data_IF_370057856844
#
_entry.id   IF_370057856844
#
_cell.length_a   1.000
_cell.length_b   1.000
_cell.length_c   1.000
_cell.angle_alpha   90.00
_cell.angle_beta   90.00
_cell.angle_gamma   90.00
#
_symmetry.space_group_name_H-M   'P 1'
#
loop_
_entity.id
_entity.type
_entity.pdbx_description
1 polymer ?
#
# COMPACT_ATOMS: atom_id res chain seq x y z
N UNK A 1 -11.90 12.40 3.51
CA UNK A 1 -11.69 10.71 4.11
C UNK A 1 -9.96 10.96 4.35
N UNK A 2 -9.78 9.90 4.96
CA UNK A 2 -8.47 9.45 5.22
C UNK A 2 -7.72 8.44 4.30
N UNK A 3 -6.82 8.53 3.76
CA UNK A 3 -6.25 7.53 3.06
C UNK A 3 -5.92 5.94 3.60
N UNK A 4 -6.01 4.82 3.40
CA UNK A 4 -5.63 3.74 3.63
C UNK A 4 -5.18 2.81 3.41
N UNK A 5 -4.18 2.00 3.56
CA UNK A 5 -3.75 0.56 2.72
C UNK A 5 -3.87 0.31 1.56
N UNK A 6 -3.50 0.24 0.28
CA UNK A 6 -3.89 -0.14 -1.25
C UNK A 6 -4.69 0.87 -1.75
N UNK A 7 -5.02 2.07 -1.21
CA UNK A 7 -5.91 2.83 -1.81
C UNK A 7 -4.82 3.23 -3.19
N UNK A 8 -5.40 3.50 -4.15
CA UNK A 8 -4.89 4.56 -5.19
C UNK A 8 -5.48 6.00 -5.37
N UNK A 9 -4.48 7.18 -5.22
CA UNK A 9 -4.33 8.19 -4.99
C UNK A 9 -3.86 9.05 -6.58
N UNK A 10 -5.05 9.89 -6.99
CA UNK A 10 -4.05 10.80 -7.97
C UNK A 10 -3.63 11.85 -7.01
N UNK A 11 -2.41 12.18 -7.16
CA UNK A 11 -2.05 13.18 -6.12
C UNK A 11 -1.58 14.21 -6.98
N UNK A 12 -2.19 15.28 -7.19
CA UNK A 12 -2.15 16.82 -7.80
C UNK A 12 -1.49 17.72 -6.81
N UNK A 13 -1.05 18.98 -7.76
CA UNK A 13 -0.58 20.13 -6.95
C UNK A 13 -1.52 20.76 -5.72
N UNK A 14 -2.83 20.01 -6.16
CA UNK A 14 -3.69 20.75 -4.41
C UNK A 14 -3.36 19.62 -3.42
N UNK A 15 -3.10 18.75 -3.22
CA UNK A 15 -2.46 17.76 -2.33
C UNK A 15 -1.17 18.21 -2.32
N UNK A 16 0.21 19.00 -2.77
CA UNK A 16 1.09 19.28 -2.70
C UNK A 16 1.86 20.51 -3.39
N UNK A 17 2.43 21.24 -3.33
CA UNK A 17 2.77 21.81 -4.42
C UNK A 17 4.02 21.66 -5.08
N UNK A 18 4.55 20.30 -4.64
CA UNK A 18 5.46 19.98 -5.33
C UNK A 18 5.35 18.77 -6.57
N UNK A 19 3.80 19.03 -6.40
CA UNK A 19 3.44 17.99 -7.61
C UNK A 19 2.81 19.06 -8.26
N UNK A 20 3.54 19.29 -9.59
CA UNK A 20 3.39 20.46 -10.84
C UNK A 20 2.72 19.09 -11.89
N UNK A 21 3.49 18.36 -11.63
CA UNK A 21 3.11 16.97 -12.55
C UNK A 21 2.33 16.16 -11.47
N UNK A 22 0.94 15.49 -11.80
CA UNK A 22 0.60 14.74 -11.25
C UNK A 22 0.90 13.43 -11.36
N UNK A 23 0.88 12.17 -9.93
CA UNK A 23 1.12 11.39 -9.89
C UNK A 23 -0.04 10.28 -9.97
N UNK A 24 0.19 8.99 -10.19
CA UNK A 24 -0.81 8.06 -9.33
C UNK A 24 -0.01 6.94 -8.36
N UNK A 25 -0.59 7.43 -6.99
CA UNK A 25 0.34 7.26 -6.16
C UNK A 25 -0.55 5.52 -5.32
N UNK A 26 -0.17 4.70 -5.14
CA UNK A 26 -0.73 3.61 -4.02
C UNK A 26 -0.06 3.28 -2.62
N UNK A 27 -1.02 3.91 -1.34
CA UNK A 27 -0.68 4.04 -0.23
C UNK A 27 -0.66 2.20 0.24
N UNK A 28 0.52 2.36 0.67
CA UNK A 28 1.44 1.30 1.41
C UNK A 28 1.06 0.91 3.03
N UNK A 29 1.26 2.54 3.30
CA UNK A 29 0.88 2.94 4.70
C UNK A 29 0.82 4.55 4.80
N UNK A 30 0.01 5.13 6.20
CA UNK A 30 0.25 6.20 6.50
C UNK A 30 1.52 6.10 7.78
N UNK A 31 2.29 7.36 7.83
CA UNK A 31 3.42 7.66 8.74
C UNK A 31 2.67 8.22 10.06
N UNK A 32 2.74 7.58 11.34
CA UNK A 32 2.82 8.67 12.72
C UNK A 32 3.72 9.36 12.68
N UNK A 33 4.49 10.49 11.13
CA UNK A 33 5.22 10.99 11.93
C UNK A 33 4.63 12.52 12.37
N UNK A 34 4.72 13.08 13.15
CA UNK A 34 4.64 14.49 13.23
C UNK A 34 4.31 15.69 11.76
N UNK A 35 3.55 16.01 12.11
CA UNK A 35 2.66 17.15 11.10
C UNK A 35 1.95 17.95 11.93
N UNK A 36 1.59 19.43 10.43
CA UNK A 36 0.38 20.00 10.81
C UNK A 36 -0.99 19.71 10.42
N UNK A 37 -2.16 20.21 11.08
CA UNK A 37 -3.59 19.86 10.55
C UNK A 37 -3.67 19.90 9.78
N UNK A 38 -4.37 18.89 9.30
CA UNK A 38 -4.83 18.14 7.65
C UNK A 38 -3.53 17.89 7.03
N UNK A 39 -2.31 17.98 7.13
CA UNK A 39 -1.21 17.44 6.72
C UNK A 39 -0.41 15.50 6.53
N UNK A 40 0.11 14.72 6.15
CA UNK A 40 0.38 13.98 6.40
C UNK A 40 1.10 13.08 5.70
N UNK A 41 2.27 12.31 6.07
CA UNK A 41 3.07 11.32 5.42
C UNK A 41 2.89 10.39 5.05
N UNK A 42 2.99 9.92 3.48
CA UNK A 42 2.48 8.80 2.82
C UNK A 42 3.68 7.82 2.57
N UNK A 43 3.27 6.62 2.64
CA UNK A 43 4.41 6.19 2.14
C UNK A 43 3.71 4.70 1.08
N UNK A 44 4.33 4.63 -0.12
CA UNK A 44 3.95 3.99 -1.22
C UNK A 44 4.01 3.39 -2.31
N UNK A 45 3.66 3.50 -3.06
CA UNK A 45 4.27 3.03 -4.75
C UNK A 45 4.02 4.51 -5.75
N UNK A 46 4.56 4.78 -6.60
CA UNK A 46 3.93 6.32 -7.77
C UNK A 46 3.91 4.61 -9.04
N UNK A 47 2.80 4.80 -9.60
CA UNK A 47 2.19 3.80 -10.45
C UNK A 47 2.77 4.13 -11.83
N UNK A 48 3.12 3.88 -12.90
CA UNK A 48 2.90 4.23 -14.54
C UNK A 48 1.28 4.03 -14.94
N UNK A 49 1.57 4.30 -16.25
CA UNK A 49 -0.08 4.46 -16.50
C UNK A 49 -0.91 3.15 -16.88
N UNK A 50 0.08 2.33 -17.11
CA UNK A 50 -0.77 1.02 -17.09
C UNK A 50 -0.70 0.43 -15.25
N UNK A 51 -0.93 0.97 -14.28
CA UNK A 51 -1.06 1.14 -12.93
C UNK A 51 0.12 0.03 -12.24
N UNK A 52 1.18 -0.12 -13.03
CA UNK A 52 2.60 -1.01 -12.37
C UNK A 52 3.19 -0.14 -11.10
N UNK A 53 3.50 -0.52 -10.30
CA UNK A 53 4.56 0.15 -9.13
C UNK A 53 6.06 0.36 -10.08
N UNK A 54 6.08 1.86 -10.39
CA UNK A 54 6.98 1.87 -10.80
C UNK A 54 8.48 2.83 -9.66
N UNK A 55 7.99 3.04 -8.70
CA UNK A 55 8.97 3.46 -7.84
C UNK A 55 8.53 3.93 -6.31
N UNK A 56 8.87 3.29 -5.51
CA UNK A 56 8.70 3.83 -3.72
C UNK A 56 9.16 4.84 -3.36
N UNK A 57 7.94 5.72 -2.72
CA UNK A 57 8.27 6.52 -2.22
C UNK A 57 7.40 7.32 -0.71
N UNK A 58 8.17 8.12 -0.10
CA UNK A 58 7.27 8.66 1.16
C UNK A 58 7.28 10.18 0.70
N UNK A 59 5.84 10.78 0.41
CA UNK A 59 5.22 12.16 0.20
C UNK A 59 4.40 12.61 1.19
N UNK A 60 4.93 13.85 1.18
CA UNK A 60 4.24 14.86 2.39
C UNK A 60 3.31 15.52 1.72
N UNK A 61 1.46 15.53 1.88
CA UNK A 61 0.78 16.10 1.24
C UNK A 61 -0.44 16.24 2.27
N UNK A 62 -1.35 17.44 1.47
CA UNK A 62 -2.73 17.42 2.42
C UNK A 62 -3.93 16.80 2.17
N UNK A 63 -4.16 16.50 3.35
CA UNK A 63 -5.61 15.44 2.70
C UNK A 63 -6.74 15.98 2.12
N UNK A 64 -7.04 17.33 2.16
CA UNK A 64 -8.16 17.99 1.42
C UNK A 64 -8.15 17.96 0.08
N UNK A 65 -6.68 17.65 -0.43
CA UNK A 65 -6.31 17.94 -2.24
C UNK A 65 -6.05 16.31 -2.57
N UNK A 66 -5.91 14.91 -1.89
CA UNK A 66 -5.94 14.29 -2.15
C UNK A 66 -7.65 13.42 -3.29
N UNK A 67 -7.22 12.79 -4.14
CA UNK A 67 -8.29 12.34 -4.87
C UNK A 67 -8.41 10.91 -4.96
N UNK A 68 -8.99 10.32 -4.25
CA UNK A 68 -9.33 8.51 -4.08
C UNK A 68 -9.62 8.25 -5.67
N UNK A 69 -9.21 7.31 -6.10
CA UNK A 69 -9.34 6.74 -7.25
C UNK A 69 -10.02 5.19 -7.48
N UNK A 70 -11.28 5.39 -7.68
CA UNK A 70 -12.32 3.93 -7.09
C UNK A 70 -11.95 2.92 -8.19
N UNK A 71 -10.29 2.43 -8.22
CA UNK A 71 -10.34 1.27 -8.53
C UNK A 71 -10.93 0.14 -8.34
N UNK A 72 -11.72 -0.61 -9.18
CA UNK A 72 -12.64 -1.27 -8.87
C UNK A 72 -11.69 -2.79 -8.16
N UNK A 73 -12.06 -3.10 -7.03
CA UNK A 73 -10.92 -4.08 -6.55
C UNK A 73 -10.55 -5.16 -7.03
N UNK A 74 -9.09 -5.02 -7.77
CA UNK A 74 -8.63 -5.78 -8.53
C UNK A 74 -8.46 -7.20 -7.51
N UNK A 75 -9.10 -8.55 -7.75
CA UNK A 75 -9.00 -9.47 -6.80
C UNK A 75 -7.51 -9.86 -6.82
N UNK A 76 -7.13 -9.56 -5.10
CA UNK A 76 -5.83 -9.94 -4.79
C UNK A 76 -5.92 -11.14 -4.83
N UNK A 77 -5.60 -12.55 -5.31
CA UNK A 77 -5.47 -13.61 -5.71
C UNK A 77 -4.10 -14.07 -6.44
N UNK A 78 -3.03 -14.40 -5.56
CA UNK A 78 -2.07 -15.41 -5.81
C UNK A 78 -1.47 -15.61 -4.54
N UNK A 79 -2.79 -15.41 -3.34
CA UNK A 79 -2.25 -16.89 -2.06
C UNK A 79 -1.61 -17.70 -2.96
N UNK A 80 -0.22 -18.43 -2.67
CA UNK A 80 0.59 -19.31 -2.78
C UNK A 80 0.23 -20.45 -1.58
N UNK A 81 -0.51 -21.10 -2.09
CA UNK A 81 -0.98 -22.33 -0.97
C UNK A 81 -0.22 -22.88 -0.75
N UNK A 82 0.56 -22.33 1.14
CA UNK A 82 1.03 -23.01 1.63
C UNK A 82 0.84 -24.79 1.86
N UNK A 83 1.36 -25.60 0.89
CA UNK A 83 1.62 -26.96 0.96
C UNK A 83 1.29 -27.32 2.91
N UNK A 84 0.50 -28.36 3.36
CA UNK A 84 0.24 -28.26 4.77
C UNK A 84 1.59 -29.71 4.86
N UNK A 85 2.27 -28.94 5.63
CA UNK A 85 3.60 -29.97 6.33
C UNK A 85 3.15 -31.17 6.64
N UNK A 86 3.65 -32.59 6.51
CA UNK A 86 2.80 -33.66 6.86
C UNK A 86 3.97 -34.04 8.23
N UNK A 87 2.65 -33.90 9.17
CA UNK A 87 3.41 -34.57 10.58
C UNK A 87 4.18 -35.97 10.28
N UNK A 88 5.59 -36.09 11.19
CA UNK A 88 6.06 -37.34 10.76
C UNK A 88 5.32 -38.01 12.18
N UNK A 89 5.14 -38.85 12.37
CA UNK A 89 4.55 -39.22 13.40
C UNK A 89 5.83 -40.47 14.09
N UNK A 90 6.57 -39.66 14.82
CA UNK A 90 7.33 -40.31 15.72
C UNK A 90 6.90 -41.47 16.55
N UNK A 91 6.90 -43.12 16.08
CA UNK A 91 6.38 -44.23 16.74
C UNK A 91 7.30 -44.42 18.27
N UNK A 92 7.23 -44.52 19.06
CA UNK A 92 8.00 -45.43 20.08
C UNK A 92 8.46 -46.24 20.19
N UNK A 93 9.90 -46.53 19.75
CA UNK A 93 10.61 -48.56 19.82
C UNK A 93 10.10 -48.85 21.29
N UNK A 94 9.14 -49.76 21.80
CA UNK A 94 9.04 -50.54 23.29
C UNK A 94 10.52 -51.54 22.86
N UNK A 95 11.36 -51.56 23.85
CA UNK A 95 12.43 -52.42 24.23
C UNK A 95 12.08 -52.94 25.57
N UNK A 96 11.78 -54.53 25.66
CA UNK A 96 11.95 -55.05 26.64
C UNK A 96 13.01 -55.80 27.54
#
# INVERSE_FOLDING_TARGET
>A
MLPRSGDVLHVTRAASVQFLKPIMFRVIRVLDWPTYDGWMWLDGYELNAAGDAVSRRSIYVQAEGLRQLRVAAQPRQRTVPVRPRRPVVRTPARVG
#
